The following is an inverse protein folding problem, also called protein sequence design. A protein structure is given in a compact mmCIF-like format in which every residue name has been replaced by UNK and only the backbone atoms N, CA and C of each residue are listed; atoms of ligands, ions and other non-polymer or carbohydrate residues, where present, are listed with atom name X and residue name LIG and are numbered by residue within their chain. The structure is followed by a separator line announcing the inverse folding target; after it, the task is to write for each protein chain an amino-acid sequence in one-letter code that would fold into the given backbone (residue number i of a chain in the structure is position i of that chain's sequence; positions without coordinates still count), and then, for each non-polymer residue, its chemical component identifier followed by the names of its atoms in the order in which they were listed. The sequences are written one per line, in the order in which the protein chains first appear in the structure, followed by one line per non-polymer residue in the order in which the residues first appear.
data_IF_198044623967
#
_entry.id   IF_198044623967
#
_cell.length_a   1.000
_cell.length_b   1.000
_cell.length_c   1.000
_cell.angle_alpha   90.00
_cell.angle_beta   90.00
_cell.angle_gamma   90.00
#
_symmetry.space_group_name_H-M   'P 1'
#
loop_
_entity.id
_entity.type
_entity.pdbx_description
1 polymer ?
#
# COMPACT_ATOMS: atom_id res chain seq x y z
N UNK A 1 9.72 34.33 60.33
CA UNK A 1 10.41 34.46 58.98
C UNK A 1 10.67 33.49 58.31
N UNK A 2 10.40 33.10 57.46
CA UNK A 2 11.29 32.04 55.82
C UNK A 2 11.20 31.29 56.32
N UNK A 3 10.83 30.03 55.46
CA UNK A 3 10.22 29.87 53.85
C UNK A 3 10.13 28.43 53.40
N UNK A 4 9.31 28.17 52.88
CA UNK A 4 8.74 27.04 52.36
C UNK A 4 9.41 26.60 51.29
N UNK A 5 9.74 24.86 50.90
CA UNK A 5 10.20 24.11 49.97
C UNK A 5 9.57 23.09 50.17
N UNK A 6 8.50 22.55 49.74
CA UNK A 6 7.48 21.43 49.61
C UNK A 6 8.48 20.80 48.03
N UNK A 7 8.84 19.34 48.16
CA UNK A 7 8.99 18.45 47.37
C UNK A 7 7.60 17.97 46.15
N UNK A 8 7.44 18.65 45.00
CA UNK A 8 6.35 17.56 44.02
C UNK A 8 7.38 16.22 43.75
N UNK A 9 6.73 15.36 43.34
CA UNK A 9 7.02 13.54 42.79
C UNK A 9 6.03 14.33 41.91
N UNK A 10 6.92 14.38 40.56
CA UNK A 10 6.39 14.75 39.65
C UNK A 10 5.92 12.94 38.61
N UNK A 11 5.22 12.42 38.22
CA UNK A 11 4.76 11.59 37.44
C UNK A 11 5.36 11.84 36.34
N UNK A 12 6.25 11.26 35.54
CA UNK A 12 6.84 11.80 33.82
C UNK A 12 5.39 10.39 33.32
N UNK A 13 4.17 10.70 32.48
CA UNK A 13 3.64 9.90 31.35
C UNK A 13 4.64 10.21 30.18
N UNK A 14 5.13 8.74 30.54
CA UNK A 14 6.09 8.56 28.80
C UNK A 14 4.66 8.18 27.61
N UNK A 15 4.32 9.47 26.96
CA UNK A 15 3.68 9.54 25.59
C UNK A 15 4.80 9.06 25.12
N UNK A 16 4.10 7.76 24.12
CA UNK A 16 4.82 6.71 22.90
C UNK A 16 4.11 7.44 21.62
N UNK A 17 4.98 8.56 21.03
CA UNK A 17 5.11 9.03 19.76
C UNK A 17 4.97 7.74 18.48
N UNK A 18 4.00 7.08 18.46
CA UNK A 18 3.68 6.34 17.09
C UNK A 18 3.79 7.53 16.14
N UNK A 19 5.30 7.43 15.44
CA UNK A 19 5.53 8.37 14.36
C UNK A 19 4.84 7.81 13.04
N UNK A 20 3.38 8.78 12.73
CA UNK A 20 2.94 8.21 11.57
C UNK A 20 3.47 8.65 10.43
N UNK A 21 4.10 8.06 9.84
CA UNK A 21 4.76 7.99 8.26
C UNK A 21 4.07 8.26 7.32
N UNK A 22 3.45 9.49 7.14
CA UNK A 22 2.29 9.87 6.04
C UNK A 22 3.08 10.52 4.82
N UNK A 23 3.09 9.49 3.52
CA UNK A 23 3.46 9.56 2.34
C UNK A 23 3.08 10.81 1.78
N UNK A 24 3.91 12.00 1.03
CA UNK A 24 4.12 12.57 -0.14
C UNK A 24 3.59 13.76 0.51
N UNK A 25 4.78 15.19 0.72
CA UNK A 25 3.97 16.39 0.27
C UNK A 25 4.98 16.88 -0.29
N UNK A 26 4.96 16.55 -1.60
CA UNK A 26 6.19 17.17 -2.96
C UNK A 26 5.03 17.36 -3.88
N UNK A 27 4.67 19.21 -4.33
CA UNK A 27 3.91 19.08 -5.48
C UNK A 27 5.52 19.32 -6.40
N UNK A 28 4.30 18.04 -7.56
CA UNK A 28 4.89 18.12 -8.87
C UNK A 28 3.75 17.95 -9.64
N UNK A 29 3.96 18.86 -10.49
CA UNK A 29 2.95 19.31 -11.27
C UNK A 29 2.45 18.18 -12.52
N UNK A 30 1.54 16.97 -12.35
CA UNK A 30 1.55 15.64 -13.61
C UNK A 30 0.27 16.89 -14.55
N UNK A 31 0.91 16.95 -15.71
CA UNK A 31 0.28 17.17 -17.03
C UNK A 31 -0.98 16.95 -17.07
N UNK A 32 -2.09 17.02 -16.95
CA UNK A 32 -3.57 16.12 -17.45
C UNK A 32 -3.83 16.36 -18.52
N UNK A 33 -3.41 16.01 -19.58
CA UNK A 33 -3.99 15.84 -21.34
C UNK A 33 -4.40 14.61 -21.41
N UNK A 34 -5.60 14.11 -20.86
CA UNK A 34 -6.64 13.00 -21.61
C UNK A 34 -7.49 13.72 -22.31
N UNK A 35 -7.16 13.44 -23.98
CA UNK A 35 -8.44 14.14 -24.80
C UNK A 35 -9.77 12.74 -24.47
N UNK A 36 -11.36 13.76 -24.44
CA UNK A 36 -12.06 13.49 -24.74
C UNK A 36 -12.75 13.04 -26.27
N UNK A 37 -13.11 11.53 -26.22
CA UNK A 37 -14.08 10.78 -27.61
C UNK A 37 -14.97 10.83 -27.11
N UNK A 38 -15.98 11.27 -27.57
CA UNK A 38 -17.52 11.21 -27.61
C UNK A 38 -17.44 10.10 -28.85
N UNK A 39 -18.54 8.66 -28.50
CA UNK A 39 -18.86 7.97 -28.90
C UNK A 39 -20.70 7.62 -28.61
N UNK A 40 -21.04 8.12 -29.98
CA UNK A 40 -22.25 8.06 -30.30
C UNK A 40 -23.06 6.44 -30.81
N UNK A 41 -23.51 6.04 -30.42
CA UNK A 41 -24.68 5.54 -31.02
C UNK A 41 -24.56 3.86 -31.92
N UNK A 42 -24.51 2.92 -31.11
CA UNK A 42 -25.11 1.90 -32.33
C UNK A 42 -25.88 0.83 -31.12
N UNK A 43 -27.42 0.87 -31.41
CA UNK A 43 -28.42 -0.01 -30.82
C UNK A 43 -28.45 -1.54 -32.02
N UNK A 44 -28.17 -2.49 -31.30
CA UNK A 44 -28.60 -3.95 -31.93
C UNK A 44 -29.10 -4.47 -30.52
N UNK A 45 -30.54 -4.84 -30.86
CA UNK A 45 -31.30 -5.68 -30.13
C UNK A 45 -30.64 -7.44 -30.35
N UNK A 46 -30.97 -8.19 -29.08
CA UNK A 46 -30.90 -9.37 -29.10
C UNK A 46 -32.02 -10.26 -27.93
N UNK A 47 -32.93 -10.97 -28.78
CA UNK A 47 -34.29 -11.38 -28.03
C UNK A 47 -33.80 -12.27 -26.46
N UNK A 48 -34.80 -11.58 -25.66
CA UNK A 48 -35.23 -12.31 -24.44
C UNK A 48 -35.16 -14.03 -24.63
N UNK A 49 -34.34 -14.65 -23.61
CA UNK A 49 -34.87 -15.74 -23.24
C UNK A 49 -34.87 -15.50 -21.75
N UNK A 50 -35.76 -16.25 -20.93
CA UNK A 50 -36.26 -16.22 -19.56
C UNK A 50 -35.41 -17.63 -18.97
N UNK A 51 -34.61 -17.74 -18.30
CA UNK A 51 -34.88 -18.39 -17.62
C UNK A 51 -33.74 -18.20 -16.33
N UNK A 52 -33.97 -17.97 -15.50
CA UNK A 52 -33.76 -17.87 -13.69
C UNK A 52 -32.29 -17.66 -13.48
N UNK A 53 -32.46 -16.11 -13.35
CA UNK A 53 -31.47 -15.10 -13.54
C UNK A 53 -31.37 -14.79 -11.87
N UNK A 54 -30.77 -15.64 -10.54
CA UNK A 54 -30.51 -15.12 -9.73
C UNK A 54 -28.98 -14.22 -9.83
N UNK A 55 -29.81 -13.23 -10.13
CA UNK A 55 -28.89 -12.07 -10.26
C UNK A 55 -28.73 -11.50 -8.87
N UNK A 56 -27.42 -11.62 -8.72
CA UNK A 56 -26.47 -11.46 -7.25
C UNK A 56 -27.15 -9.97 -6.85
N UNK A 57 -27.84 -10.01 -5.70
CA UNK A 57 -28.28 -8.63 -5.09
C UNK A 57 -26.91 -8.13 -4.21
N UNK A 58 -27.06 -6.34 -3.67
CA UNK A 58 -26.08 -6.32 -2.91
C UNK A 58 -26.91 -6.66 -1.24
N UNK A 59 -26.04 -7.19 -0.61
CA UNK A 59 -26.30 -7.86 0.81
C UNK A 59 -26.08 -6.95 2.00
N UNK A 60 -27.61 -6.66 2.69
CA UNK A 60 -27.19 -5.54 3.76
C UNK A 60 -26.90 -6.13 5.18
N UNK A 61 -25.95 -6.16 5.61
CA UNK A 61 -25.51 -6.66 6.91
C UNK A 61 -26.09 -5.39 8.29
N UNK A 62 -26.55 -4.49 7.82
CA UNK A 62 -26.53 -3.00 8.44
C UNK A 62 -27.64 -2.20 7.76
N UNK A 63 -28.06 -1.12 8.10
CA UNK A 63 -28.15 0.23 8.14
C UNK A 63 -27.08 0.59 7.65
N UNK A 64 -26.76 1.13 6.36
CA UNK A 64 -25.48 1.73 6.19
C UNK A 64 -24.17 1.07 6.06
N UNK A 65 -24.62 -0.18 6.02
CA UNK A 65 -23.07 -1.50 5.31
C UNK A 65 -23.99 -2.39 4.77
N UNK A 66 -23.09 -2.45 3.70
CA UNK A 66 -23.57 -3.78 2.87
C UNK A 66 -22.20 -4.20 2.19
N UNK A 67 -22.87 -5.05 1.39
CA UNK A 67 -21.85 -5.90 0.24
C UNK A 67 -22.06 -5.95 -0.65
N UNK A 68 -21.16 -5.55 -1.73
CA UNK A 68 -21.42 -5.07 -3.14
C UNK A 68 -22.13 -7.17 -3.93
N UNK A 69 -22.83 -6.57 -5.29
CA UNK A 69 -23.48 -7.41 -5.59
C UNK A 69 -22.72 -8.44 -6.07
N UNK A 70 -21.70 -8.20 -6.73
CA UNK A 70 -20.06 -8.95 -7.08
C UNK A 70 -19.26 -9.39 -6.10
N UNK A 71 -19.79 -9.27 -4.42
CA UNK A 71 -19.20 -9.91 -3.18
C UNK A 71 -17.60 -9.31 -3.57
N UNK A 72 -17.08 -8.46 -3.79
CA UNK A 72 -15.45 -7.62 -4.22
C UNK A 72 -15.21 -6.59 -2.83
N UNK A 73 -16.39 -6.21 -2.26
CA UNK A 73 -16.12 -4.92 -1.48
C UNK A 73 -17.45 -5.03 -0.44
N UNK A 74 -17.20 -3.93 0.13
CA UNK A 74 -18.62 -3.30 1.20
C UNK A 74 -18.54 -1.86 1.38
N UNK A 75 -19.40 -1.52 0.94
CA UNK A 75 -19.96 0.08 1.48
C UNK A 75 -20.42 0.14 2.49
N UNK A 76 -19.36 1.23 3.20
CA UNK A 76 -19.83 1.87 4.98
C UNK A 76 -19.95 3.51 4.58
N UNK A 77 -21.55 3.69 4.75
CA UNK A 77 -22.05 5.22 4.92
C UNK A 77 -21.63 5.62 6.33
N UNK A 78 -20.82 7.05 6.00
CA UNK A 78 -20.53 7.76 7.08
C UNK A 78 -21.55 8.88 7.14
N UNK A 79 -21.44 9.57 8.43
CA UNK A 79 -22.24 11.28 8.16
C UNK A 79 -20.47 11.95 7.83
N UNK A 80 -21.50 13.16 7.09
CA UNK A 80 -20.74 14.15 6.38
C UNK A 80 -19.06 14.35 7.51
N UNK A 81 -19.63 14.17 9.14
CA UNK A 81 -18.47 15.00 9.88
C UNK A 81 -17.10 13.56 9.87
N UNK A 82 -17.98 12.67 9.77
CA UNK A 82 -16.88 11.31 10.06
C UNK A 82 -16.18 11.53 8.72
N UNK A 83 -16.99 11.20 7.39
CA UNK A 83 -16.12 11.17 6.20
C UNK A 83 -15.04 12.21 6.08
N UNK A 84 -15.63 13.33 6.16
CA UNK A 84 -14.50 14.79 6.26
C UNK A 84 -12.93 14.60 7.00
N UNK A 85 -13.07 13.58 8.09
CA UNK A 85 -12.20 13.69 8.79
C UNK A 85 -11.15 12.46 8.05
N UNK A 86 -11.36 11.48 6.93
CA UNK A 86 -10.62 11.00 6.39
C UNK A 86 -9.95 11.77 5.00
N UNK A 87 -10.81 12.99 4.73
CA UNK A 87 -10.19 14.09 3.62
C UNK A 87 -8.83 14.83 4.31
N UNK A 88 -9.46 14.65 6.00
CA UNK A 88 -8.00 15.62 6.49
C UNK A 88 -6.91 15.54 7.30
N UNK A 89 -7.02 13.88 6.74
CA UNK A 89 -5.87 13.10 7.41
C UNK A 89 -6.10 13.03 9.32
N UNK A 90 -7.54 13.08 9.45
CA UNK A 90 -7.42 12.89 11.11
C UNK A 90 -9.07 11.85 10.62
N UNK A 91 -8.58 10.79 10.08
CA UNK A 91 -9.54 9.79 9.70
C UNK A 91 -9.18 8.44 10.51
N UNK A 92 -9.96 7.72 11.44
CA UNK A 92 -9.36 6.31 12.45
C UNK A 92 -9.55 5.30 11.97
N UNK A 93 -8.67 5.31 11.34
CA UNK A 93 -8.61 3.41 10.65
C UNK A 93 -9.01 2.19 11.01
N UNK A 94 -8.89 2.16 12.73
CA UNK A 94 -9.53 1.44 13.40
C UNK A 94 -10.85 1.61 13.54
N UNK A 95 -11.65 2.76 13.54
CA UNK A 95 -13.38 2.65 13.37
C UNK A 95 -13.76 1.90 12.26
N UNK A 96 -12.92 2.15 11.03
CA UNK A 96 -13.93 1.21 10.04
C UNK A 96 -13.00 -0.27 10.32
N UNK A 97 -12.26 -0.58 10.75
CA UNK A 97 -11.59 -1.99 10.70
C UNK A 97 -12.27 -3.11 11.50
N UNK A 98 -12.44 -1.91 13.06
CA UNK A 98 -13.73 -2.73 14.54
C UNK A 98 -14.99 -2.47 13.50
N UNK A 99 -16.20 -1.87 12.86
CA UNK A 99 -16.83 -2.29 12.67
C UNK A 99 -16.90 -3.26 11.19
N UNK A 100 -15.82 -3.33 10.29
CA UNK A 100 -15.86 -4.26 9.61
C UNK A 100 -16.12 -6.20 10.51
N UNK A 101 -15.22 -5.59 11.27
CA UNK A 101 -15.27 -7.29 12.30
C UNK A 101 -16.54 -7.44 13.30
N UNK A 102 -16.98 -6.56 13.21
CA UNK A 102 -18.28 -6.85 13.61
C UNK A 102 -19.42 -8.24 12.66
N UNK A 103 -19.25 -8.08 11.61
CA UNK A 103 -19.67 -8.80 10.65
C UNK A 103 -18.96 -9.85 10.21
N UNK A 104 -17.80 -9.49 9.91
CA UNK A 104 -16.61 -10.59 9.47
C UNK A 104 -15.73 -11.85 10.62
N UNK A 105 -15.83 -12.67 10.07
CA UNK A 105 -14.58 -13.43 11.00
C UNK A 105 -13.16 -13.09 10.42
N UNK A 106 -12.13 -13.45 11.39
CA UNK A 106 -10.84 -12.68 11.58
C UNK A 106 -10.10 -13.13 10.21
N UNK A 107 -10.68 -13.17 8.97
CA UNK A 107 -10.33 -13.65 7.67
C UNK A 107 -9.63 -12.95 7.13
N UNK A 108 -8.95 -11.90 7.55
CA UNK A 108 -7.88 -10.82 6.19
C UNK A 108 -6.70 -10.67 6.88
N UNK A 109 -6.23 -10.43 6.05
CA UNK A 109 -4.93 -10.44 5.81
C UNK A 109 -4.44 -8.66 6.28
N UNK A 110 -5.16 -8.34 5.18
CA UNK A 110 -5.49 -6.56 4.41
C UNK A 110 -6.94 -6.38 4.98
N UNK A 111 -7.29 -4.66 5.46
CA UNK A 111 -8.52 -4.11 5.16
C UNK A 111 -7.86 -2.90 4.40
N UNK A 112 -8.46 -2.65 3.08
CA UNK A 112 -8.07 -1.47 2.10
C UNK A 112 -9.82 -0.67 2.69
N UNK A 113 -9.50 0.94 3.00
CA UNK A 113 -10.35 1.56 3.07
C UNK A 113 -10.43 2.73 1.88
N UNK A 114 -11.50 2.64 1.00
CA UNK A 114 -11.29 3.81 -0.11
C UNK A 114 -12.60 4.76 0.05
N UNK A 115 -12.30 6.20 0.22
CA UNK A 115 -13.22 7.06 -0.28
C UNK A 115 -13.34 6.55 -2.05
N UNK A 116 -14.53 7.76 -2.01
CA UNK A 116 -15.13 7.87 -3.42
C UNK A 116 -14.79 9.43 -4.64
N UNK A 117 -13.68 10.11 -3.68
CA UNK A 117 -13.50 10.88 -4.07
C UNK A 117 -13.01 10.69 -5.95
N UNK A 118 -13.54 11.81 -6.30
CA UNK A 118 -13.20 12.41 -7.97
C UNK A 118 -11.90 12.68 -8.17
N UNK A 119 -11.08 13.71 -7.50
CA UNK A 119 -10.04 14.43 -7.48
C UNK A 119 -8.71 13.84 -5.99
N UNK A 120 -7.71 14.01 -5.99
CA UNK A 120 -7.15 13.91 -5.03
C UNK A 120 -7.46 15.18 -3.92
N UNK A 121 -7.50 14.74 -2.85
CA UNK A 121 -7.67 15.52 -1.88
C UNK A 121 -6.38 16.58 -1.46
N UNK A 122 -6.87 18.10 -1.37
CA UNK A 122 -5.45 18.96 -1.36
C UNK A 122 -4.67 18.44 -0.12
N UNK A 123 -3.33 18.39 -0.09
CA UNK A 123 -2.43 18.64 1.61
C UNK A 123 -3.22 17.17 1.86
N UNK A 124 -3.42 15.91 1.67
CA UNK A 124 -3.88 14.67 1.99
C UNK A 124 -2.69 13.74 1.29
N UNK A 125 -2.33 12.67 1.82
CA UNK A 125 -1.14 11.40 1.20
C UNK A 125 -2.14 10.72 0.29
N UNK A 126 -1.65 10.53 -0.86
CA UNK A 126 -2.36 9.41 -2.12
C UNK A 126 -2.77 8.13 -1.48
N UNK A 127 -1.81 7.60 -0.52
CA UNK A 127 -1.89 6.15 0.41
C UNK A 127 -1.09 6.24 1.96
N UNK A 128 -1.89 5.40 2.50
CA UNK A 128 -1.63 5.36 4.22
C UNK A 128 -1.81 3.81 4.72
N UNK A 129 -0.26 3.65 4.85
CA UNK A 129 -0.41 2.21 5.41
C UNK A 129 -0.45 1.90 7.17
N UNK A 130 -1.11 1.51 7.75
CA UNK A 130 -1.35 1.69 9.24
C UNK A 130 -1.28 0.47 9.87
N UNK A 131 0.13 -0.59 10.02
CA UNK A 131 0.50 -1.55 10.26
C UNK A 131 -0.36 -1.87 11.86
N UNK A 132 -1.17 -3.79 11.89
CA UNK A 132 -1.59 -3.53 13.03
C UNK A 132 -0.51 -4.79 13.89
N UNK A 133 0.47 -5.55 13.05
CA UNK A 133 1.53 -5.94 13.62
C UNK A 133 2.34 -6.33 12.85
N UNK A 134 3.96 -6.78 13.75
CA UNK A 134 4.90 -7.09 12.54
C UNK A 134 4.69 -8.94 13.16
N UNK A 135 4.84 -9.74 12.28
CA UNK A 135 4.92 -11.32 12.56
C UNK A 135 6.50 -11.51 12.75
N UNK A 136 7.15 -10.90 11.73
CA UNK A 136 8.06 -11.25 10.35
C UNK A 136 9.73 -11.00 11.45
N UNK A 137 10.57 -11.64 11.78
CA UNK A 137 12.00 -11.32 12.40
C UNK A 137 13.31 -11.15 10.91
N UNK A 138 14.31 -10.28 10.88
CA UNK A 138 14.85 -10.32 10.02
C UNK A 138 14.70 -9.05 9.17
N UNK A 139 13.65 -8.14 9.60
CA UNK A 139 13.38 -7.05 8.72
C UNK A 139 13.72 -6.01 9.06
N UNK A 140 14.49 -5.44 9.94
CA UNK A 140 14.68 -4.18 10.97
C UNK A 140 13.94 -3.68 12.07
N UNK A 141 12.96 -4.57 12.03
CA UNK A 141 12.05 -3.69 13.03
C UNK A 141 11.63 -5.46 14.22
N UNK A 142 11.45 -5.13 15.53
CA UNK A 142 10.45 -5.59 16.80
C UNK A 142 9.73 -6.35 15.93
N UNK A 143 9.52 -7.91 16.47
CA UNK A 143 7.90 -8.51 16.70
C UNK A 143 7.18 -7.95 17.40
N UNK A 144 5.84 -7.62 17.27
CA UNK A 144 4.59 -6.74 17.86
C UNK A 144 3.20 -7.26 17.41
N UNK A 145 2.56 -7.10 18.42
CA UNK A 145 0.92 -7.31 17.84
C UNK A 145 -0.10 -6.50 18.53
N UNK A 146 -0.44 -5.90 17.65
CA UNK A 146 -1.55 -4.88 17.90
C UNK A 146 -3.06 -5.17 17.47
N UNK A 147 -3.35 -6.05 16.54
CA UNK A 147 -4.31 -6.70 16.03
C UNK A 147 -6.05 -6.59 16.54
N UNK A 148 -5.86 -6.65 18.16
CA UNK A 148 -7.01 -6.34 18.82
C UNK A 148 -7.39 -4.62 18.65
N UNK A 149 -6.52 -3.85 18.60
CA UNK A 149 -7.30 -2.69 18.61
C UNK A 149 -8.20 -1.88 17.29
N UNK A 150 -7.61 -3.07 16.20
CA UNK A 150 -8.31 -2.87 15.34
C UNK A 150 -9.60 -4.00 15.10
N UNK A 151 -9.84 -4.64 16.23
CA UNK A 151 -11.48 -5.70 15.94
C UNK A 151 -10.52 -7.52 15.18
N UNK A 152 -9.07 -7.12 14.88
CA UNK A 152 -8.96 -9.02 14.15
C UNK A 152 -8.29 -9.16 16.03
N UNK A 153 -8.75 -11.03 16.14
CA UNK A 153 -8.13 -11.60 16.50
C UNK A 153 -6.52 -12.20 16.25
N UNK A 154 -5.74 -11.83 15.50
CA UNK A 154 -4.37 -11.94 14.94
C UNK A 154 -4.07 -11.95 13.68
N UNK A 155 -4.99 -11.94 12.35
CA UNK A 155 -4.51 -12.04 11.66
C UNK A 155 -4.18 -11.13 10.79
N UNK A 156 -4.99 -10.04 10.86
CA UNK A 156 -4.68 -8.38 10.31
C UNK A 156 -3.05 -8.02 10.33
N UNK A 157 -2.64 -7.86 9.25
CA UNK A 157 -1.41 -7.21 8.56
C UNK A 157 -1.08 -5.85 8.80
N UNK A 158 -2.08 -5.15 8.05
CA UNK A 158 -2.13 -3.76 7.85
C UNK A 158 -3.29 -3.45 7.44
N UNK A 159 -3.95 -2.09 7.70
CA UNK A 159 -5.29 -1.38 7.08
C UNK A 159 -4.80 -0.40 6.38
N UNK A 160 -4.98 0.12 5.18
CA UNK A 160 -4.61 0.65 4.18
C UNK A 160 -5.84 1.86 3.65
N UNK A 161 -5.31 2.59 3.75
CA UNK A 161 -6.15 4.15 3.55
C UNK A 161 -6.00 4.64 1.81
N UNK A 162 -6.85 5.00 0.99
CA UNK A 162 -6.96 5.51 -0.70
C UNK A 162 -7.81 6.89 -0.52
N UNK A 163 -7.79 7.63 -0.85
CA UNK A 163 -8.96 8.57 -0.84
C UNK A 163 -9.46 8.35 -2.02
N UNK A 164 -9.04 7.45 -2.84
CA UNK A 164 -9.61 6.92 -4.43
C UNK A 164 -9.98 5.87 -4.86
N UNK A 165 -10.44 5.27 -5.20
CA UNK A 165 -11.21 3.94 -5.51
C UNK A 165 -10.14 3.56 -6.48
N UNK A 166 -9.90 4.72 -7.81
CA UNK A 166 -9.24 4.76 -8.90
C UNK A 166 -8.02 3.79 -8.36
N UNK A 167 -7.43 4.69 -7.09
CA UNK A 167 -5.95 4.23 -6.74
C UNK A 167 -5.33 2.64 -6.69
N UNK A 168 -6.56 1.88 -6.75
CA UNK A 168 -6.18 0.48 -6.50
C UNK A 168 -5.70 0.34 -7.93
N UNK A 169 -6.14 0.38 -9.22
CA UNK A 169 -5.39 0.72 -10.38
C UNK A 169 -3.81 1.81 -10.88
N UNK A 170 -4.32 2.81 -10.55
CA UNK A 170 -3.30 4.09 -10.82
C UNK A 170 -2.58 4.73 -9.51
N UNK A 171 -2.83 4.57 -8.58
CA UNK A 171 -2.25 5.11 -7.22
C UNK A 171 -1.19 3.84 -7.09
N UNK A 172 -0.66 4.05 -5.46
CA UNK A 172 0.29 3.99 -4.87
C UNK A 172 0.00 2.17 -4.34
N UNK A 173 -0.83 1.68 -4.79
CA UNK A 173 -1.50 0.44 -4.06
C UNK A 173 -0.52 -0.46 -4.08
N UNK A 174 0.45 -1.19 -4.48
CA UNK A 174 1.32 -1.83 -5.00
C UNK A 174 2.38 -1.53 -3.62
N UNK A 175 2.57 -0.50 -3.78
CA UNK A 175 3.67 0.54 -2.49
C UNK A 175 3.31 0.15 -1.15
N UNK A 176 1.36 0.78 -1.00
CA UNK A 176 0.87 0.67 0.43
C UNK A 176 1.02 -0.87 0.98
N UNK A 177 1.13 -1.52 0.16
CA UNK A 177 0.98 -3.17 0.76
C UNK A 177 2.63 -3.32 0.98
N UNK A 178 3.21 -2.67 0.13
CA UNK A 178 4.81 -3.11 0.79
C UNK A 178 5.21 -2.23 1.66
N UNK A 179 4.38 -1.55 2.57
CA UNK A 179 4.99 -1.26 3.48
C UNK A 179 4.97 -2.06 4.99
N UNK A 180 3.75 -3.46 4.59
CA UNK A 180 3.80 -3.79 5.92
C UNK A 180 5.75 -4.70 5.91
N UNK A 181 5.88 -4.77 4.96
CA UNK A 181 7.70 -5.34 4.99
C UNK A 181 8.55 -4.61 5.06
N UNK A 182 8.51 -3.29 4.60
CA UNK A 182 9.65 -2.32 4.32
C UNK A 182 9.56 -0.94 4.13
N UNK A 183 10.58 0.13 4.69
CA UNK A 183 11.64 -0.47 4.80
C UNK A 183 11.63 -0.18 6.29
N UNK A 184 11.61 -0.91 7.29
CA UNK A 184 11.48 -0.35 9.09
C UNK A 184 12.72 -0.63 9.25
N UNK A 185 14.02 -0.34 8.57
CA UNK A 185 15.44 -0.48 9.02
C UNK A 185 16.45 -1.59 8.51
N UNK A 186 15.47 -2.43 7.08
CA UNK A 186 16.48 -3.20 6.69
C UNK A 186 18.23 -3.13 6.22
N UNK A 187 17.67 -1.64 5.38
CA UNK A 187 18.88 -1.06 5.25
C UNK A 187 18.74 0.51 5.28
N UNK A 188 20.28 1.11 5.71
CA UNK A 188 20.49 3.07 5.64
C UNK A 188 19.94 3.23 4.59
N UNK A 189 18.82 4.40 5.32
CA UNK A 189 17.79 5.43 4.18
C UNK A 189 17.74 7.17 4.78
N UNK A 190 18.21 7.59 3.24
CA UNK A 190 17.47 9.00 3.87
C UNK A 190 16.17 9.53 3.87
N UNK A 191 15.31 8.58 3.46
CA UNK A 191 13.99 8.39 3.40
C UNK A 191 13.02 7.28 3.81
N UNK A 192 13.17 7.56 5.62
CA UNK A 192 12.24 6.52 6.29
C UNK A 192 11.08 5.73 6.13
N UNK A 193 10.84 4.71 5.67
CA UNK A 193 9.99 3.79 5.34
C UNK A 193 10.12 3.35 3.99
N UNK A 194 11.68 4.24 3.08
CA UNK A 194 11.75 3.72 2.10
C UNK A 194 13.32 3.41 1.30
N UNK A 195 13.28 3.20 0.11
CA UNK A 195 14.84 2.56 -0.11
C UNK A 195 15.50 3.97 -0.21
N UNK A 196 15.37 5.31 -0.78
CA UNK A 196 16.34 6.29 -0.70
C UNK A 196 17.04 6.78 -2.20
N UNK A 197 17.89 6.70 -1.69
CA UNK A 197 19.21 6.96 -2.87
C UNK A 197 19.87 5.43 -2.48
N UNK A 198 19.32 4.36 -3.21
CA UNK A 198 19.74 3.46 -2.96
C UNK A 198 19.28 2.30 -3.73
N UNK A 199 20.20 1.23 -4.88
CA UNK A 199 20.16 0.50 -5.52
C UNK A 199 18.84 -0.78 -5.55
N UNK A 200 17.37 0.14 -5.30
CA UNK A 200 17.09 -1.34 -4.50
C UNK A 200 15.82 -1.41 -6.18
N UNK A 201 15.26 -0.17 -6.48
CA UNK A 201 14.61 0.08 -7.56
C UNK A 201 13.30 -0.19 -7.76
N UNK A 202 13.07 0.09 -6.45
CA UNK A 202 11.29 -0.94 -6.40
C UNK A 202 10.19 0.11 -6.08
N UNK A 203 8.94 -0.62 -5.65
CA UNK A 203 7.91 -0.12 -5.11
C UNK A 203 8.10 1.37 -4.34
N UNK A 204 9.29 1.10 -3.16
CA UNK A 204 9.31 2.53 -1.94
C UNK A 204 10.51 3.12 -2.86
N UNK A 205 10.32 3.05 -4.19
CA UNK A 205 11.71 3.84 -4.81
C UNK A 205 13.19 3.27 -4.91
N UNK A 206 14.55 4.18 -5.01
CA UNK A 206 15.37 3.84 -5.37
C UNK A 206 15.90 3.24 -6.56
N UNK A 207 16.84 3.40 -7.34
CA UNK A 207 17.46 3.24 -8.29
C UNK A 207 17.58 1.42 -9.00
N UNK A 208 17.69 0.95 -9.88
CA UNK A 208 18.00 -0.48 -10.50
C UNK A 208 19.43 -0.31 -11.13
N UNK A 209 19.52 0.65 -11.78
CA UNK A 209 20.94 0.69 -11.67
C UNK A 209 21.46 2.55 -12.04
N UNK A 210 22.94 2.80 -12.19
CA UNK A 210 23.50 3.76 -11.46
C UNK A 210 24.68 4.27 -12.64
N UNK A 211 24.89 5.77 -13.02
CA UNK A 211 26.04 5.88 -13.71
C UNK A 211 27.08 6.66 -13.06
N UNK A 212 28.50 6.52 -12.89
CA UNK A 212 28.77 7.69 -12.32
C UNK A 212 29.72 9.10 -13.57
N UNK A 213 29.11 10.05 -12.81
CA UNK A 213 29.21 10.97 -13.67
C UNK A 213 30.51 12.05 -13.13
N UNK A 214 31.36 11.14 -12.75
CA UNK A 214 32.51 12.29 -12.16
C UNK A 214 31.94 12.94 -10.72
N UNK A 215 33.52 13.24 -10.37
CA UNK A 215 32.94 14.38 -8.95
C UNK A 215 31.89 14.32 -8.24
N UNK A 216 31.99 12.96 -7.42
CA UNK A 216 31.06 12.37 -6.95
C UNK A 216 29.37 12.92 -6.75
N UNK A 217 29.45 12.83 -8.57
CA UNK A 217 28.09 12.91 -8.97
C UNK A 217 27.59 11.51 -9.99
N UNK A 218 26.55 11.43 -9.57
CA UNK A 218 25.67 9.83 -9.64
C UNK A 218 24.64 10.28 -10.91
N UNK A 219 23.65 9.23 -11.64
CA UNK A 219 22.66 9.46 -12.17
C UNK A 219 21.94 8.10 -11.96
N UNK A 220 20.55 7.57 -11.42
CA UNK A 220 20.13 6.61 -10.96
C UNK A 220 19.34 6.76 -11.74
N UNK A 221 19.18 5.31 -12.22
CA UNK A 221 17.76 4.80 -13.35
C UNK A 221 17.08 3.87 -12.79
N UNK A 222 15.49 3.40 -13.16
CA UNK A 222 15.05 2.56 -13.54
C UNK A 222 14.61 1.95 -14.68
N UNK A 223 14.46 0.56 -14.98
CA UNK A 223 14.40 0.06 -16.10
C UNK A 223 14.66 0.59 -17.22
N UNK A 224 15.87 0.89 -17.18
CA UNK A 224 16.50 1.76 -18.21
C UNK A 224 16.09 3.23 -18.73
N UNK A 225 15.37 3.50 -17.56
CA UNK A 225 14.97 5.16 -18.08
C UNK A 225 15.55 5.83 -16.77
N UNK A 226 15.97 7.58 -17.26
CA UNK A 226 16.35 8.26 -16.53
C UNK A 226 15.83 8.76 -15.43
N UNK A 227 16.29 8.66 -14.93
CA UNK A 227 15.51 9.19 -12.96
C UNK A 227 14.68 8.17 -12.29
N UNK A 228 14.84 8.66 -10.67
CA UNK A 228 14.16 7.50 -10.18
C UNK A 228 13.20 8.41 -8.84
N UNK A 229 12.61 8.21 -7.99
CA UNK A 229 11.87 8.63 -6.55
C UNK A 229 12.58 8.10 -5.46
N UNK A 230 13.02 9.10 -4.66
CA UNK A 230 13.09 8.53 -3.45
C UNK A 230 12.61 7.45 -2.58
N UNK A 231 11.09 7.81 -2.60
CA UNK A 231 10.17 7.53 -1.75
C UNK A 231 8.79 6.43 -2.76
N UNK A 232 9.01 6.75 -4.17
CA UNK A 232 8.10 6.06 -4.81
C UNK A 232 8.45 6.11 -6.20
N UNK A 233 8.45 4.43 -7.20
CA UNK A 233 8.71 4.85 -8.62
C UNK A 233 7.70 4.49 -9.43
N UNK A 234 6.49 5.33 -9.05
CA UNK A 234 5.16 5.51 -10.29
C UNK A 234 4.35 4.46 -9.78
N UNK A 235 3.78 4.23 -8.51
CA UNK A 235 3.10 3.18 -8.24
C UNK A 235 2.90 2.48 -8.73
N UNK A 236 1.59 1.87 -9.24
CA UNK A 236 1.60 0.41 -9.63
C UNK A 236 2.61 -0.16 -11.14
N UNK A 237 3.17 0.89 -11.46
CA UNK A 237 4.35 1.01 -12.84
C UNK A 237 5.18 -0.02 -12.70
N UNK A 238 6.36 -0.47 -11.29
CA UNK A 238 7.72 -1.14 -11.60
C UNK A 238 7.00 -2.76 -10.75
N UNK A 239 7.51 -3.67 -11.11
CA UNK A 239 7.33 -4.69 -10.02
C UNK A 239 8.35 -4.51 -8.59
N UNK A 240 8.23 -5.08 -7.90
CA UNK A 240 8.47 -5.71 -6.91
C UNK A 240 9.90 -6.14 -6.60
N UNK A 241 11.19 -5.25 -6.13
CA UNK A 241 12.35 -5.30 -6.43
C UNK A 241 13.42 -6.78 -5.39
N UNK A 242 14.24 -7.21 -6.00
CA UNK A 242 14.84 -7.79 -5.43
C UNK A 242 14.78 -8.18 -3.83
N UNK A 243 15.42 -7.24 -3.31
CA UNK A 243 14.94 -7.31 -2.05
C UNK A 243 14.14 -6.46 -1.18
N UNK A 244 12.29 -6.14 -2.11
CA UNK A 244 11.46 -6.26 -1.76
C UNK A 244 10.80 -7.51 -1.20
N UNK A 245 11.13 -8.61 -2.91
CA UNK A 245 10.58 -9.91 -3.03
C UNK A 245 11.18 -10.69 -1.72
N UNK A 246 12.59 -10.38 -1.10
CA UNK A 246 13.22 -10.84 0.16
C UNK A 246 12.61 -10.79 0.97
N UNK A 247 11.89 -9.38 1.40
CA UNK A 247 11.04 -8.90 2.62
C UNK A 247 10.06 -9.79 2.49
N UNK A 248 9.54 -9.65 1.48
CA UNK A 248 8.16 -10.44 1.09
C UNK A 248 8.06 -11.86 1.77
N UNK A 249 9.31 -12.20 1.42
CA UNK A 249 9.68 -13.87 1.65
C UNK A 249 9.54 -15.11 0.59
N UNK A 250 9.39 -14.26 -0.80
CA UNK A 250 9.06 -14.67 -1.90
C UNK A 250 10.41 -15.26 -3.11
N UNK A 251 11.65 -14.94 -2.07
CA UNK A 251 13.01 -15.54 -3.02
C UNK A 251 13.53 -16.09 -1.57
N UNK A 252 14.48 -16.81 -1.73
CA UNK A 252 15.75 -17.16 -0.37
C UNK A 252 16.50 -16.16 -0.37
N UNK A 253 17.37 -16.69 0.49
CA UNK A 253 18.98 -15.32 1.03
C UNK A 253 19.71 -15.52 -0.32
N UNK A 254 20.08 -16.82 -1.31
CA UNK A 254 20.89 -17.19 -1.85
C UNK A 254 20.29 -16.55 -3.55
N UNK A 255 19.18 -15.77 -3.57
CA UNK A 255 18.62 -15.47 -4.68
C UNK A 255 18.89 -13.42 -4.00
N UNK A 256 19.20 -13.50 -3.16
CA UNK A 256 18.96 -12.12 -2.34
C UNK A 256 20.34 -11.30 -3.01
N UNK A 257 20.50 -9.97 -4.09
CA UNK A 257 21.15 -9.36 -4.21
C UNK A 257 22.17 -8.43 -3.49
N UNK A 258 23.48 -7.96 -3.93
CA UNK A 258 24.11 -6.91 -2.90
C UNK A 258 22.72 -5.40 -3.61
N UNK A 259 23.00 -4.55 -2.34
CA UNK A 259 22.29 -3.35 -2.79
C UNK A 259 23.65 -2.06 -2.37
N UNK A 260 23.83 -1.72 -3.51
CA UNK A 260 24.30 -0.35 -3.27
C UNK A 260 23.85 0.89 -2.55
N UNK A 261 24.26 1.85 -1.67
CA UNK A 261 23.44 3.10 -1.07
C UNK A 261 24.38 3.84 -0.76
N UNK A 262 24.09 5.23 -1.21
CA UNK A 262 24.55 6.46 -1.00
C UNK A 262 24.96 6.87 0.42
N UNK A 263 26.26 7.07 0.49
CA UNK A 263 26.16 8.16 1.59
C UNK A 263 26.27 9.69 1.24
N UNK A 264 25.31 9.93 2.81
CA UNK A 264 25.15 11.56 2.61
C UNK A 264 24.53 11.95 1.36
N UNK A 265 23.65 11.71 0.67
CA UNK A 265 23.22 11.86 -0.81
C UNK A 265 22.37 13.37 -0.54
N UNK A 266 22.80 13.99 -1.87
CA UNK A 266 22.54 15.12 -1.68
C UNK A 266 21.46 14.94 -3.40
N UNK A 267 20.30 15.90 -3.39
CA UNK A 267 19.95 15.82 -4.80
C UNK A 267 19.76 16.82 -5.42
N UNK A 268 20.39 16.80 -7.06
CA UNK A 268 20.18 18.10 -7.53
C UNK A 268 19.17 18.70 -8.71
N UNK A 269 18.82 19.77 -9.29
CA UNK A 269 18.15 20.15 -9.75
C UNK A 269 17.98 19.13 -11.09
N UNK A 270 18.55 18.27 -11.61
CA UNK A 270 18.44 17.50 -12.75
C UNK A 270 17.85 16.12 -11.94
N UNK A 271 16.43 15.66 -12.58
CA UNK A 271 15.86 14.51 -12.12
C UNK A 271 16.70 13.27 -12.63
N UNK A 272 16.76 12.33 -10.98
CA UNK A 272 17.63 11.63 -10.98
C UNK A 272 19.34 11.37 -10.64
N UNK A 273 19.65 12.70 -10.87
CA UNK A 273 20.80 12.88 -10.58
C UNK A 273 21.18 13.49 -8.80
N UNK A 274 22.21 12.56 -8.63
CA UNK A 274 22.47 13.27 -6.85
C UNK A 274 24.01 13.20 -6.89
N UNK A 275 24.59 13.82 -5.95
CA UNK A 275 26.02 13.94 -5.30
C UNK A 275 25.65 12.80 -3.74
N UNK A 276 26.90 12.14 -3.59
CA UNK A 276 27.21 10.90 -2.10
C UNK A 276 28.25 11.47 -1.92
N UNK A 277 28.90 11.30 -0.94
CA UNK A 277 30.25 11.27 -0.25
C UNK A 277 31.06 9.94 -0.88
N UNK A 278 30.23 8.56 -0.77
CA UNK A 278 31.06 7.36 -1.38
C UNK A 278 29.27 6.14 -1.96
N UNK A 279 29.92 5.34 -2.29
CA UNK A 279 28.74 4.40 -2.75
C UNK A 279 29.23 3.27 -1.17
N UNK A 280 28.34 2.72 -0.75
CA UNK A 280 28.41 1.68 0.18
C UNK A 280 28.12 0.70 -0.84
N UNK A 281 28.33 -0.89 -0.85
CA UNK A 281 27.70 -2.20 -0.81
C UNK A 281 27.62 -2.86 0.10
N UNK A 282 26.17 -3.35 0.17
CA UNK A 282 25.77 -4.16 1.03
C UNK A 282 25.58 -6.00 0.65
N UNK A 283 26.17 -6.48 1.06
CA UNK A 283 26.14 -8.15 0.27
C UNK A 283 24.69 -8.72 1.65
N UNK A 284 23.83 -9.50 1.02
CA UNK A 284 23.20 -10.55 1.69
C UNK A 284 23.39 -10.66 3.04
N UNK A 285 25.36 -11.15 3.24
CA UNK A 285 25.93 -11.67 4.53
C UNK A 285 25.28 -10.13 5.45
N UNK A 286 25.96 -9.52 5.06
CA UNK A 286 25.96 -7.98 5.69
C UNK A 286 24.44 -7.42 6.29
N UNK A 287 23.84 -7.56 5.32
CA UNK A 287 22.18 -7.59 5.42
C UNK A 287 21.64 -8.09 6.95
N UNK A 288 22.32 -9.44 6.44
CA UNK A 288 21.61 -10.91 7.97
C UNK A 288 22.14 -10.64 8.80
N UNK A 289 23.86 -10.14 8.82
CA UNK A 289 24.56 -10.07 9.77
C UNK A 289 23.84 -9.32 10.94
N UNK A 290 23.46 -8.05 10.31
CA UNK A 290 22.53 -7.04 11.17
C UNK A 290 21.30 -7.28 11.67
N UNK A 291 20.66 -7.60 10.81
CA UNK A 291 19.10 -7.96 11.15
C UNK A 291 18.48 -9.53 11.53
N UNK A 292 19.80 -9.87 11.19
CA UNK A 292 19.06 -11.64 11.84
C UNK A 292 18.50 -12.03 10.31
N UNK A 293 18.44 -13.63 10.00
CA UNK A 293 17.71 -14.33 9.06
C UNK A 293 16.13 -13.69 9.05
N UNK A 294 15.51 -13.47 8.10
CA UNK A 294 14.20 -13.42 8.03
C UNK A 294 13.53 -14.78 8.33
N UNK A 295 12.76 -14.72 8.90
CA UNK A 295 11.57 -16.05 9.91
C UNK A 295 10.03 -15.01 9.67
N UNK A 296 9.32 -15.68 8.86
CA UNK A 296 9.23 -17.44 8.75
C UNK A 296 10.62 -17.03 7.19
N UNK A 297 10.99 -18.14 6.84
CA UNK A 297 11.63 -18.33 5.44
C UNK A 297 10.75 -18.74 4.40
N UNK A 298 11.10 -18.22 3.45
CA UNK A 298 10.13 -18.53 2.16
C UNK A 298 9.35 -19.48 2.01
N UNK A 299 9.60 -20.68 2.24
CA UNK A 299 9.06 -22.25 2.52
C UNK A 299 8.19 -22.19 3.20
N UNK A 300 7.77 -21.05 4.41
CA UNK A 300 6.94 -21.01 5.55
C UNK A 300 6.29 -19.66 5.14
N UNK A 301 7.22 -18.70 4.75
CA UNK A 301 6.33 -17.38 4.29
C UNK A 301 5.04 -17.55 3.84
N UNK A 302 3.59 -16.85 4.05
CA UNK A 302 2.28 -16.82 3.58
C UNK A 302 1.88 -15.91 1.85
N UNK A 303 2.03 -16.77 0.90
CA UNK A 303 1.87 -16.10 -0.30
C UNK A 303 0.47 -15.77 -1.10
N UNK A 304 0.08 -16.06 -0.27
CA UNK A 304 -1.61 -15.81 -0.60
C UNK A 304 -2.42 -15.12 0.22
N UNK A 305 -2.87 -14.21 0.11
CA UNK A 305 -3.87 -13.00 1.14
C UNK A 305 -5.25 -12.90 0.74
N UNK A 306 -5.78 -12.30 1.85
CA UNK A 306 -7.45 -12.77 1.72
C UNK A 306 -7.22 -11.13 2.11
N UNK A 307 -8.15 -10.05 1.50
CA UNK A 307 -8.14 -8.74 1.71
C UNK A 307 -9.42 -8.43 1.71
N UNK A 308 -10.39 -7.31 3.04
CA UNK A 308 -11.29 -6.84 2.46
C UNK A 308 -11.29 -5.33 1.85
N UNK A 309 -11.77 -5.27 0.88
CA UNK A 309 -12.50 -3.35 0.64
C UNK A 309 -13.41 -2.84 1.93
N UNK A 310 -13.46 -1.67 2.04
CA UNK A 310 -14.42 -1.24 2.53
C UNK A 310 -14.32 0.14 1.81
N UNK A 311 -15.49 0.10 0.96
CA UNK A 311 -15.33 1.67 0.53
C UNK A 311 -16.31 2.62 1.37
N UNK A 312 -15.68 3.68 1.97
CA UNK A 312 -16.69 4.67 2.69
C UNK A 312 -16.83 5.97 1.54
N UNK A 313 -18.75 6.27 1.80
CA UNK A 313 -19.32 6.53 1.27
C UNK A 313 -19.84 7.92 2.72
N UNK A 314 -20.71 8.99 1.51
CA UNK A 314 -21.35 9.99 2.53
C UNK A 314 -23.18 9.49 2.17
N UNK A 315 -23.49 8.95 1.04
CA UNK A 315 -24.60 8.52 0.08
C UNK A 315 -23.98 7.23 -0.81
N UNK A 316 -25.36 6.75 -1.28
CA UNK A 316 -25.03 5.52 -2.71
C UNK A 316 -24.06 5.77 -3.82
N UNK A 317 -23.07 5.21 -3.83
CA UNK A 317 -21.97 5.42 -4.73
C UNK A 317 -22.71 4.81 -5.97
N UNK A 318 -22.07 5.82 -7.09
CA UNK A 318 -22.32 5.67 -8.31
C UNK A 318 -22.31 4.43 -9.13
N UNK A 319 -23.21 3.80 -9.74
CA UNK A 319 -22.82 2.55 -10.51
C UNK A 319 -21.78 2.47 -11.52
N UNK A 320 -21.23 3.68 -11.98
CA UNK A 320 -19.88 3.78 -12.45
C UNK A 320 -18.74 3.77 -11.97
N UNK A 321 -18.93 3.95 -10.67
CA UNK A 321 -17.60 4.00 -9.99
C UNK A 321 -17.85 2.26 -8.98
N UNK A 322 -18.47 2.01 -9.25
CA UNK A 322 -18.99 0.75 -8.53
C UNK A 322 -18.58 -0.36 -9.73
N UNK A 323 -18.50 -0.21 -10.76
CA UNK A 323 -18.45 -1.03 -12.26
C UNK A 323 -17.13 -1.13 -12.12
N UNK A 324 -16.25 0.01 -12.22
CA UNK A 324 -15.08 0.31 -12.40
C UNK A 324 -13.93 -0.02 -11.15
N UNK A 325 -14.65 0.21 -10.02
CA UNK A 325 -13.69 -0.35 -9.02
C UNK A 325 -13.50 -2.09 -8.98
N UNK A 326 -15.34 -2.77 -9.20
CA UNK A 326 -15.24 -4.35 -9.22
C UNK A 326 -13.73 -4.85 -10.60
N UNK A 327 -13.78 -4.00 -11.68
CA UNK A 327 -13.01 -4.46 -12.84
C UNK A 327 -11.39 -3.63 -11.64
N UNK A 328 -11.49 -3.10 -11.40
CA UNK A 328 -10.30 -3.21 -10.70
C UNK A 328 -10.06 -3.50 -10.18
N UNK A 329 -10.37 -4.39 -9.01
CA UNK A 329 -10.50 -5.55 -7.93
C UNK A 329 -10.13 -7.04 -8.56
N UNK A 330 -10.94 -7.21 -9.85
CA UNK A 330 -10.95 -8.60 -10.36
C UNK A 330 -9.17 -8.47 -10.87
N UNK A 331 -9.11 -7.19 -11.85
CA UNK A 331 -7.46 -6.94 -12.63
C UNK A 331 -6.60 -7.26 -11.34
N UNK A 332 -6.89 -6.57 -10.08
CA UNK A 332 -5.59 -6.18 -9.48
C UNK A 332 -5.80 -8.04 -8.60
N UNK A 333 -6.23 -8.72 -8.66
CA UNK A 333 -6.83 -9.79 -8.05
C UNK A 333 -6.04 -11.32 -8.61
N UNK A 334 -6.05 -11.23 -10.62
CA UNK A 334 -6.06 -12.20 -11.24
C UNK A 334 -4.78 -12.32 -11.10
N UNK A 335 -4.49 -13.86 -11.23
CA UNK A 335 -3.34 -14.63 -11.44
C UNK A 335 -2.46 -14.87 -13.12
N UNK A 336 -2.20 -14.11 -13.34
CA UNK A 336 -1.81 -13.11 -14.56
C UNK A 336 -1.53 -11.60 -15.19
N UNK A 337 -1.74 -11.56 -16.21
CA UNK A 337 -1.25 -10.07 -16.89
C UNK A 337 -2.96 -9.51 -16.69
N UNK A 338 -2.96 -8.31 -15.98
CA UNK A 338 -4.58 -7.27 -16.47
C UNK A 338 -4.68 -7.58 -17.24
N UNK A 339 -6.13 -7.00 -18.15
CA UNK A 339 -6.68 -6.86 -19.00
C UNK A 339 -6.15 -5.55 -19.58
N UNK A 340 -6.58 -5.48 -20.56
CA UNK A 340 -5.66 -4.26 -21.96
C UNK A 340 -5.78 -3.17 -21.16
N UNK A 341 -6.92 -2.88 -20.43
CA UNK A 341 -7.25 -1.78 -19.86
C UNK A 341 -6.25 -1.12 -18.54
N UNK A 342 -5.34 -2.04 -18.44
CA UNK A 342 -4.27 -1.59 -17.08
C UNK A 342 -2.53 -1.29 -18.24
N UNK A 343 -2.49 -1.46 -19.60
CA UNK A 343 -1.60 -1.07 -20.35
C UNK A 343 -0.58 -1.44 -19.84
N UNK A 344 0.52 -1.07 -19.18
CA UNK A 344 1.69 -1.17 -18.61
C UNK A 344 1.55 -1.42 -17.35
N UNK A 345 0.58 -1.05 -16.53
CA UNK A 345 0.83 -1.42 -15.25
C UNK A 345 0.55 -3.01 -14.67
N UNK A 346 1.27 -2.90 -13.20
CA UNK A 346 1.24 -4.43 -12.70
C UNK A 346 0.21 -4.45 -11.68
N UNK A 347 -0.69 -5.60 -11.71
CA UNK A 347 -1.07 -6.01 -10.78
C UNK A 347 -0.15 -7.09 -9.55
N UNK A 348 -0.88 -7.73 -8.44
CA UNK A 348 0.43 -7.91 -7.56
C UNK A 348 0.89 -9.08 -8.23
N UNK A 349 0.01 -10.06 -8.89
CA UNK A 349 0.74 -11.44 -9.55
C UNK A 349 1.43 -10.96 -10.26
N UNK A 350 1.47 -10.46 -10.90
CA UNK A 350 2.49 -9.88 -11.98
C UNK A 350 3.90 -8.94 -11.18
N UNK A 351 3.55 -8.00 -10.36
CA UNK A 351 4.40 -7.48 -9.64
C UNK A 351 5.47 -8.41 -8.93
N UNK A 352 4.57 -9.22 -8.70
CA UNK A 352 5.40 -10.43 -7.37
C UNK A 352 6.25 -11.93 -8.52
N UNK A 353 6.68 -11.33 -10.01
CA UNK A 353 6.42 -12.35 -10.82
C UNK A 353 5.47 -13.50 -10.51
N UNK A 354 4.49 -13.76 -10.39
CA UNK A 354 3.89 -15.30 -10.26
C UNK A 354 3.67 -15.75 -8.76
N UNK A 355 4.49 -15.00 -7.85
CA UNK A 355 4.81 -15.69 -6.38
C UNK A 355 3.87 -15.37 -5.26
N UNK A 356 3.42 -14.71 -5.59
CA UNK A 356 1.78 -14.68 -4.60
C UNK A 356 0.96 -13.85 -5.07
N UNK A 357 -0.45 -13.91 -4.42
CA UNK A 357 -1.76 -13.44 -5.36
C UNK A 357 -2.64 -12.95 -4.01
N UNK A 358 -3.68 -11.90 -4.11
CA UNK A 358 -4.34 -11.50 -3.52
C UNK A 358 -6.11 -12.20 -3.46
N UNK A 359 -6.69 -12.30 -2.71
CA UNK A 359 -7.86 -12.14 -2.93
C UNK A 359 -8.78 -11.54 -2.24
N UNK A 360 -9.79 -10.64 -3.04
CA UNK A 360 -10.66 -10.11 -2.39
C UNK A 360 -12.44 -10.68 -2.26
N UNK A 361 -12.26 -11.71 -2.96
CA UNK A 361 -14.14 -12.53 -2.58
C UNK A 361 -14.47 -12.46 -1.27
N UNK A 362 -15.46 -12.30 -1.21
CA UNK A 362 -16.73 -11.92 0.42
C UNK A 362 -17.36 -13.04 -0.01
N UNK A 363 -17.15 -14.32 0.71
CA UNK A 363 -17.63 -15.41 0.92
C UNK A 363 -18.68 -15.84 2.00
N UNK A 364 -19.62 -16.00 2.17
CA UNK A 364 -20.19 -16.56 3.31
C UNK A 364 -19.23 -17.34 4.31
N UNK A 365 -18.19 -18.16 3.94
CA UNK A 365 -17.05 -18.65 5.22
C UNK A 365 -16.94 -17.29 5.97
N UNK A 366 -17.01 -15.65 5.41
CA UNK A 366 -16.08 -14.39 6.19
C UNK A 366 -16.99 -13.90 6.99
N UNK A 367 -18.21 -13.99 6.90
CA UNK A 367 -19.37 -13.80 7.69
C UNK A 367 -19.80 -14.92 8.75
N UNK A 368 -19.72 -14.13 9.80
CA UNK A 368 -20.62 -14.43 11.45
C UNK A 368 -21.51 -14.65 11.62
#
# INVERSE_FOLDING_TARGET
MHSLKQYINLFIFLFLSILILSCSKEEDVIDDSAQDMDMSDLDEQIPDDSGNTDTPETLVLETGFTIDKERMFTNLVLSDSEYNKFLSGEGDMRMVSNKAYEYFDDDFDFIIILNVEDSQPDGLYFGLSTPAKNDIQGLGRSVWDNTAAFGSAGKLKTVIHMPRTEYIRNGPFLHEIQHYWSNHGLIPTTAGGHWGYSSVGGQLGGFDEIEDLGSNTYRGLVDGEVGFGTVANGGNSVPYSNLELYAMGLIDTDELEAVTIAENPGSTSEFGVFTADALTVLTPEDIINENGSRIPNPENAQTEFNSLVVVISRDDIPQSKIDALNSNLENFATKGDPDTSWGALFNFWKATFGKASFDFEITNKHLK
#
